data_IF_863806886179
#
_entry.id   IF_863806886179
#
_cell.length_a   1.000
_cell.length_b   1.000
_cell.length_c   1.000
_cell.angle_alpha   90.00
_cell.angle_beta   90.00
_cell.angle_gamma   90.00
#
_symmetry.space_group_name_H-M   'P 1'
#
loop_
_entity.id
_entity.type
_entity.pdbx_description
1 polymer ?
#
# COMPACT_ATOMS: atom_id res chain seq x y z
N UNK A 1 20.62 -26.18 -40.99
CA UNK A 1 20.18 -24.78 -41.37
C UNK A 1 18.76 -24.55 -41.46
N UNK A 2 18.59 -24.57 -40.36
CA UNK A 2 16.82 -23.93 -40.44
C UNK A 2 16.67 -22.74 -39.99
N UNK A 3 16.08 -21.98 -40.39
CA UNK A 3 15.96 -20.33 -39.77
C UNK A 3 15.48 -20.61 -38.57
N UNK A 4 15.99 -19.40 -37.69
CA UNK A 4 15.90 -18.77 -36.44
C UNK A 4 14.86 -18.37 -36.30
N UNK A 5 13.17 -18.52 -36.10
CA UNK A 5 12.03 -17.34 -35.93
C UNK A 5 12.19 -16.51 -34.24
N UNK A 6 12.74 -15.15 -35.01
CA UNK A 6 12.69 -13.94 -34.23
C UNK A 6 11.28 -13.98 -33.63
N UNK A 7 11.32 -14.46 -32.17
CA UNK A 7 10.61 -13.81 -31.51
C UNK A 7 10.07 -12.79 -31.54
N UNK A 8 9.07 -12.19 -31.90
CA UNK A 8 8.46 -10.62 -32.00
C UNK A 8 8.23 -10.19 -30.48
N UNK A 9 9.13 -9.27 -29.92
CA UNK A 9 8.66 -8.53 -28.48
C UNK A 9 7.21 -8.10 -28.64
N UNK A 10 6.16 -8.39 -28.04
CA UNK A 10 5.48 -7.89 -27.49
C UNK A 10 5.26 -6.61 -26.96
N UNK A 11 5.33 -5.43 -27.94
CA UNK A 11 5.08 -4.06 -27.71
C UNK A 11 3.70 -3.91 -26.45
N UNK A 12 3.94 -4.07 -25.40
CA UNK A 12 2.99 -3.55 -24.37
C UNK A 12 2.56 -2.54 -24.24
N UNK A 13 1.12 -1.97 -24.82
CA UNK A 13 0.45 -1.13 -25.54
C UNK A 13 0.20 -0.15 -23.98
N UNK A 14 1.20 0.70 -23.59
CA UNK A 14 0.72 1.73 -22.71
C UNK A 14 -0.32 2.61 -23.17
N UNK A 15 -1.43 2.21 -22.18
CA UNK A 15 -2.66 2.97 -22.45
C UNK A 15 -2.74 4.47 -22.26
N UNK A 16 -2.95 5.17 -23.35
CA UNK A 16 -2.86 6.84 -23.38
C UNK A 16 -3.00 7.63 -22.57
N UNK A 17 -2.71 8.60 -22.32
CA UNK A 17 -2.60 9.35 -21.15
C UNK A 17 -4.25 10.21 -21.44
N UNK A 18 -5.06 10.29 -20.22
CA UNK A 18 -6.70 10.88 -20.57
C UNK A 18 -6.19 12.18 -21.09
N UNK A 19 -6.76 12.68 -22.02
CA UNK A 19 -7.07 13.50 -22.56
C UNK A 19 -8.13 14.94 -22.20
N UNK A 20 -8.75 14.24 -21.56
CA UNK A 20 -9.96 15.00 -21.02
C UNK A 20 -10.59 14.44 -19.81
N UNK A 21 -11.78 14.68 -19.30
CA UNK A 21 -12.73 14.52 -18.07
C UNK A 21 -12.04 14.51 -16.59
N UNK A 22 -12.22 13.28 -15.90
CA UNK A 22 -12.23 13.23 -14.46
C UNK A 22 -10.73 12.24 -14.30
N UNK A 23 -10.73 11.37 -15.17
CA UNK A 23 -9.17 10.79 -15.69
C UNK A 23 -8.28 11.69 -15.30
N UNK A 24 -8.59 12.85 -16.34
CA UNK A 24 -7.34 13.96 -16.38
C UNK A 24 -7.31 14.74 -14.91
N UNK A 25 -7.91 15.28 -14.52
CA UNK A 25 -7.97 15.99 -13.31
C UNK A 25 -7.20 14.90 -12.18
N UNK A 26 -7.71 13.62 -12.15
CA UNK A 26 -7.05 12.87 -11.22
C UNK A 26 -5.52 12.97 -11.66
N UNK A 27 -4.68 12.62 -12.94
CA UNK A 27 -3.33 12.50 -12.35
C UNK A 27 -2.67 14.09 -12.79
N UNK A 28 -3.47 15.35 -12.76
CA UNK A 28 -3.25 16.37 -12.74
C UNK A 28 -3.34 16.52 -11.40
N UNK A 29 -3.95 16.21 -10.26
CA UNK A 29 -4.16 16.36 -9.48
C UNK A 29 -2.96 15.77 -8.27
N UNK A 30 -2.97 14.22 -9.00
CA UNK A 30 -1.64 13.90 -8.26
C UNK A 30 0.17 14.25 -8.41
N UNK A 31 0.11 14.76 -9.82
CA UNK A 31 1.09 15.81 -10.06
C UNK A 31 1.44 16.93 -9.23
N UNK A 32 0.45 17.42 -8.89
CA UNK A 32 0.53 19.12 -8.13
C UNK A 32 0.90 18.52 -6.65
N UNK A 33 0.59 17.58 -6.03
CA UNK A 33 0.75 17.07 -4.66
C UNK A 33 1.74 16.64 -4.70
N UNK A 34 2.42 15.82 -5.66
CA UNK A 34 4.23 15.71 -5.61
C UNK A 34 4.57 16.51 -5.72
N UNK A 35 4.66 17.64 -6.68
CA UNK A 35 5.39 19.52 -6.64
C UNK A 35 5.27 19.82 -5.39
N UNK A 36 4.06 19.91 -4.94
CA UNK A 36 3.62 20.61 -3.48
C UNK A 36 4.81 20.14 -2.29
N UNK A 37 5.00 18.60 -1.96
CA UNK A 37 5.62 17.96 -1.24
C UNK A 37 6.96 18.39 -1.42
N UNK A 38 7.28 18.72 -2.35
CA UNK A 38 8.88 19.48 -2.59
C UNK A 38 9.24 20.52 -2.29
N UNK A 39 8.02 21.25 -2.47
CA UNK A 39 7.70 22.82 -2.32
C UNK A 39 8.06 22.36 -0.59
N UNK A 40 6.60 22.46 -0.53
CA UNK A 40 6.62 22.49 1.20
C UNK A 40 8.13 21.97 1.97
N UNK A 41 8.90 20.56 1.64
CA UNK A 41 9.56 20.50 2.37
C UNK A 41 10.88 21.05 2.27
N UNK A 42 11.32 21.83 0.82
CA UNK A 42 12.82 22.65 0.30
C UNK A 42 12.19 24.16 1.46
N UNK A 43 11.02 24.44 1.72
CA UNK A 43 10.49 26.03 2.28
C UNK A 43 10.84 26.02 3.55
N UNK A 44 10.68 24.58 4.23
CA UNK A 44 10.95 24.38 5.60
C UNK A 44 12.57 24.36 6.06
N UNK A 45 12.95 24.03 5.30
CA UNK A 45 14.34 23.00 5.64
C UNK A 45 15.00 24.78 5.14
N UNK A 46 14.94 24.96 4.21
CA UNK A 46 15.47 26.21 3.67
C UNK A 46 15.53 27.53 4.83
N UNK A 47 13.95 27.61 5.61
CA UNK A 47 13.51 28.22 6.25
C UNK A 47 14.54 28.10 7.37
N UNK A 48 14.67 26.72 8.05
CA UNK A 48 15.43 26.23 9.03
C UNK A 48 16.63 26.61 9.06
N UNK A 49 17.49 26.57 7.79
CA UNK A 49 18.85 26.19 7.56
C UNK A 49 19.37 28.07 7.83
N UNK A 50 18.76 28.84 7.00
CA UNK A 50 18.64 30.51 6.66
C UNK A 50 18.74 31.16 7.68
N UNK A 51 17.68 30.97 8.31
CA UNK A 51 17.46 31.49 10.04
C UNK A 51 19.01 31.04 11.07
N UNK A 52 19.29 29.93 10.73
CA UNK A 52 20.24 28.89 11.78
C UNK A 52 21.54 29.64 11.34
N UNK A 53 21.73 30.22 9.93
CA UNK A 53 22.75 30.43 9.86
C UNK A 53 23.08 31.83 9.75
N UNK A 54 22.04 32.91 10.06
CA UNK A 54 21.54 34.60 9.96
C UNK A 54 21.30 34.81 9.11
N UNK A 55 21.16 34.61 7.48
CA UNK A 55 21.25 34.69 6.71
C UNK A 55 19.69 35.97 6.27
N UNK A 56 20.15 36.88 5.71
CA UNK A 56 18.85 37.64 5.35
C UNK A 56 17.55 37.06 5.00
N UNK A 57 15.96 37.91 4.67
CA UNK A 57 15.23 37.11 4.64
C UNK A 57 15.17 37.20 2.99
N UNK A 58 15.99 37.64 2.17
CA UNK A 58 15.88 37.33 1.09
C UNK A 58 17.29 36.04 0.36
N UNK A 59 18.21 35.94 1.43
CA UNK A 59 18.93 34.97 1.12
C UNK A 59 18.30 33.51 1.62
N UNK A 60 17.71 33.54 2.77
CA UNK A 60 16.72 32.58 2.94
C UNK A 60 15.83 32.24 2.05
N UNK A 61 15.06 33.32 1.69
CA UNK A 61 13.99 32.79 -0.09
C UNK A 61 15.06 31.72 -0.74
N UNK A 62 15.92 32.69 -1.18
CA UNK A 62 16.87 32.32 -2.14
C UNK A 62 17.20 30.38 -1.94
N UNK A 63 17.45 30.71 -1.07
CA UNK A 63 18.29 28.50 -0.44
C UNK A 63 16.92 28.29 -0.48
N UNK A 64 15.56 28.68 -0.17
CA UNK A 64 14.35 28.13 0.16
C UNK A 64 13.82 27.65 -1.19
N UNK A 65 13.57 28.36 -1.55
CA UNK A 65 13.67 27.78 -3.20
C UNK A 65 14.79 27.01 -4.41
N UNK A 66 15.82 27.17 -4.09
CA UNK A 66 17.06 26.31 -4.35
C UNK A 66 16.44 25.21 -4.10
N UNK A 67 16.33 24.72 -2.41
CA UNK A 67 15.90 23.65 -2.11
C UNK A 67 14.47 22.56 -2.57
N UNK A 68 13.49 23.91 -2.73
CA UNK A 68 12.19 23.48 -3.22
C UNK A 68 12.67 22.62 -5.08
N UNK A 69 13.64 23.20 -5.42
CA UNK A 69 13.58 22.52 -6.69
C UNK A 69 14.50 21.37 -6.65
N UNK A 70 15.56 21.02 -5.54
CA UNK A 70 16.61 20.13 -5.51
C UNK A 70 15.58 18.91 -4.91
N UNK A 71 14.68 19.47 -3.88
CA UNK A 71 13.74 18.10 -3.55
C UNK A 71 12.84 17.86 -4.59
N UNK A 72 12.14 18.61 -5.07
CA UNK A 72 11.51 18.31 -6.29
C UNK A 72 11.64 17.19 -7.23
N UNK A 73 13.06 17.93 -7.70
CA UNK A 73 13.67 17.10 -8.94
C UNK A 73 13.98 15.47 -8.12
N UNK A 74 14.52 15.98 -6.82
CA UNK A 74 14.70 14.36 -6.08
C UNK A 74 13.45 13.50 -5.59
N UNK A 75 12.25 14.00 -5.54
CA UNK A 75 11.07 13.24 -5.13
C UNK A 75 10.66 12.52 -6.98
N UNK A 76 10.68 12.97 -8.11
CA UNK A 76 10.87 12.43 -9.30
C UNK A 76 11.99 11.61 -9.77
N UNK A 77 13.23 11.78 -9.54
CA UNK A 77 14.53 11.22 -9.64
C UNK A 77 15.01 10.02 -8.90
N UNK A 78 14.35 9.81 -7.94
CA UNK A 78 15.19 8.47 -7.45
C UNK A 78 14.16 7.74 -7.29
N UNK A 79 13.25 7.50 -7.42
CA UNK A 79 12.45 6.17 -8.13
C UNK A 79 12.75 5.99 -9.50
N UNK A 80 13.23 6.74 -10.23
CA UNK A 80 13.54 6.61 -11.84
C UNK A 80 14.92 5.94 -11.82
N UNK A 81 15.85 5.88 -10.78
CA UNK A 81 17.11 5.57 -10.66
C UNK A 81 17.23 4.51 -9.91
N UNK A 82 16.36 4.01 -8.99
CA UNK A 82 16.16 2.96 -8.43
C UNK A 82 15.46 1.79 -9.13
N UNK A 83 14.32 2.52 -10.35
CA UNK A 83 14.55 1.41 -11.57
C UNK A 83 15.62 1.29 -12.40
N UNK A 84 16.98 1.37 -12.51
CA UNK A 84 18.12 1.41 -12.88
C UNK A 84 18.06 2.22 -14.16
N UNK A 85 17.20 3.26 -14.15
CA UNK A 85 17.80 4.40 -15.56
C UNK A 85 18.97 5.14 -14.96
N UNK A 86 19.48 5.47 -16.50
CA UNK A 86 21.19 6.65 -16.13
C UNK A 86 20.49 7.68 -15.90
N UNK A 87 21.44 8.44 -15.30
CA UNK A 87 21.77 9.63 -14.80
C UNK A 87 21.13 10.61 -16.30
N UNK A 88 21.66 10.23 -16.98
CA UNK A 88 21.39 11.35 -18.15
C UNK A 88 20.29 11.04 -18.86
N UNK A 89 19.06 10.11 -18.52
CA UNK A 89 17.86 10.01 -18.69
C UNK A 89 16.93 10.37 -18.15
N UNK A 90 17.08 10.31 -16.42
CA UNK A 90 16.69 10.83 -15.30
C UNK A 90 16.43 11.94 -15.46
N UNK A 91 17.58 12.85 -15.44
CA UNK A 91 17.75 14.40 -15.46
C UNK A 91 16.94 15.12 -16.35
N UNK A 92 16.78 14.99 -17.13
CA UNK A 92 15.92 15.71 -18.91
C UNK A 92 14.56 15.51 -18.02
N UNK A 93 14.63 14.18 -17.70
CA UNK A 93 12.52 13.94 -17.49
C UNK A 93 12.21 14.48 -16.41
N UNK A 94 12.78 14.88 -14.83
CA UNK A 94 13.06 15.48 -14.01
C UNK A 94 12.84 17.07 -14.29
N UNK A 95 13.96 17.50 -15.04
CA UNK A 95 13.47 18.67 -15.34
C UNK A 95 12.58 19.17 -16.15
N UNK A 96 12.13 18.26 -16.62
CA UNK A 96 10.62 18.57 -17.94
C UNK A 96 9.69 18.16 -17.34
N UNK A 97 9.67 17.09 -16.11
CA UNK A 97 8.33 17.10 -15.14
C UNK A 97 8.16 18.47 -14.28
N UNK A 98 9.04 19.05 -13.82
CA UNK A 98 9.00 19.41 -12.35
C UNK A 98 9.10 21.08 -12.53
N UNK A 99 10.23 21.31 -13.53
CA UNK A 99 10.29 22.95 -12.95
C UNK A 99 9.95 24.04 -13.17
N UNK A 100 8.65 23.70 -14.44
CA UNK A 100 7.26 25.10 -14.66
C UNK A 100 6.22 24.54 -13.71
N UNK A 101 5.86 23.42 -12.59
CA UNK A 101 5.00 23.62 -11.60
C UNK A 101 5.33 24.23 -10.84
N UNK A 102 7.15 23.99 -10.66
CA UNK A 102 7.74 24.61 -9.09
C UNK A 102 7.71 25.73 -8.86
N UNK A 103 8.32 26.41 -10.57
CA UNK A 103 8.50 27.78 -11.01
C UNK A 103 7.54 28.76 -10.22
N UNK A 104 6.13 27.96 -10.64
CA UNK A 104 4.56 28.51 -10.08
C UNK A 104 4.36 28.62 -9.08
N UNK A 105 4.82 27.42 -8.12
CA UNK A 105 4.26 27.02 -6.76
C UNK A 105 5.37 28.41 -5.73
N UNK A 106 6.43 28.48 -5.90
CA UNK A 106 7.59 29.17 -5.35
C UNK A 106 7.04 30.23 -5.66
N UNK A 107 6.55 30.85 -7.20
CA UNK A 107 5.82 32.26 -7.09
C UNK A 107 4.99 32.57 -6.05
N UNK A 108 3.76 31.43 -6.53
CA UNK A 108 2.72 32.26 -5.39
C UNK A 108 2.85 32.05 -4.18
N UNK A 109 3.92 31.30 -3.66
CA UNK A 109 4.28 30.82 -2.22
C UNK A 109 4.77 32.05 -1.56
N UNK A 110 5.65 32.62 -2.28
CA UNK A 110 6.87 33.81 -1.63
C UNK A 110 6.13 34.86 -1.95
N UNK A 111 4.96 34.88 -2.80
CA UNK A 111 4.60 36.28 -2.84
C UNK A 111 3.36 36.47 -1.80
N UNK A 112 2.67 35.28 -1.24
CA UNK A 112 1.57 35.10 -0.14
C UNK A 112 2.03 35.08 1.14
N UNK A 113 3.25 35.02 1.10
CA UNK A 113 3.94 34.97 2.61
C UNK A 113 4.88 36.59 2.37
N UNK A 114 5.19 37.27 1.41
CA UNK A 114 5.13 38.50 1.46
C UNK A 114 3.98 39.50 2.17
N UNK A 115 2.77 38.97 1.46
CA UNK A 115 1.43 39.21 1.60
C UNK A 115 1.14 39.09 2.98
N UNK A 116 1.36 38.46 3.93
CA UNK A 116 0.76 38.21 5.45
C UNK A 116 1.88 38.77 6.27
N UNK A 117 1.20 40.01 6.55
CA UNK A 117 1.82 40.40 7.67
C UNK A 117 2.36 39.89 9.18
N UNK A 118 3.40 40.49 8.88
CA UNK A 118 4.67 39.50 9.96
C UNK A 118 4.79 38.39 9.60
N UNK A 119 4.56 37.77 8.34
CA UNK A 119 4.98 35.71 8.31
C UNK A 119 6.35 35.86 8.03
N UNK A 120 7.17 36.82 7.07
CA UNK A 120 8.46 37.27 6.95
C UNK A 120 9.70 37.24 8.22
N UNK A 121 9.12 38.00 9.34
CA UNK A 121 9.62 38.14 9.94
C UNK A 121 9.68 36.73 11.05
N UNK A 122 8.64 35.56 11.14
CA UNK A 122 7.84 35.03 11.93
C UNK A 122 8.73 33.61 11.80
N UNK A 123 9.63 33.29 12.86
CA UNK A 123 10.49 31.79 12.83
C UNK A 123 9.79 30.37 12.71
N UNK A 124 10.59 29.81 12.58
CA UNK A 124 10.20 28.30 12.81
C UNK A 124 9.28 28.24 14.06
N UNK A 125 9.49 29.05 15.19
CA UNK A 125 8.56 28.46 16.42
C UNK A 125 8.01 28.82 16.65
N UNK A 126 7.24 30.28 15.51
CA UNK A 126 5.76 30.88 15.67
C UNK A 126 4.81 30.20 14.87
N UNK A 127 3.79 30.00 15.90
CA UNK A 127 2.14 29.85 15.22
C UNK A 127 1.92 30.20 13.92
N UNK A 128 2.63 31.75 13.95
CA UNK A 128 2.38 32.56 12.35
C UNK A 128 2.83 32.46 11.31
N UNK A 129 4.14 31.77 11.21
CA UNK A 129 4.79 31.10 10.06
C UNK A 129 4.33 29.80 9.42
N UNK A 130 3.88 29.26 10.56
CA UNK A 130 3.00 27.45 9.99
C UNK A 130 1.83 27.68 9.47
N UNK A 131 1.00 29.42 10.32
CA UNK A 131 -0.23 29.07 9.51
C UNK A 131 -0.18 30.10 8.42
N UNK A 132 0.70 30.52 8.19
CA UNK A 132 0.76 31.35 6.71
C UNK A 132 1.72 30.62 5.95
N UNK A 133 2.45 29.90 6.25
CA UNK A 133 2.98 28.84 5.13
C UNK A 133 1.83 27.76 4.75
N UNK A 134 0.91 27.35 5.53
CA UNK A 134 0.28 26.65 5.04
C UNK A 134 -0.96 26.61 4.14
N UNK A 135 -1.19 28.31 4.51
CA UNK A 135 -2.23 28.72 3.21
C UNK A 135 -1.27 28.93 1.74
N UNK A 136 -0.14 29.42 1.50
CA UNK A 136 0.45 29.79 1.12
C UNK A 136 0.66 28.25 0.11
N UNK A 137 1.06 27.05 0.54
CA UNK A 137 1.04 26.43 -0.36
C UNK A 137 -0.37 25.57 -0.50
N UNK A 138 -1.17 26.20 0.26
CA UNK A 138 -2.54 25.49 -0.50
C UNK A 138 -2.84 26.60 -1.79
N UNK A 139 -2.97 27.75 -1.72
CA UNK A 139 -3.00 28.51 -2.86
C UNK A 139 -2.07 28.28 -3.60
N UNK A 140 -1.02 28.07 -3.93
CA UNK A 140 -0.38 27.57 -4.67
C UNK A 140 0.06 26.40 -5.38
N UNK A 141 -0.54 25.32 -4.78
CA UNK A 141 -1.40 24.18 -5.37
C UNK A 141 -2.34 24.16 -5.91
N UNK A 142 -3.69 24.82 -5.39
CA UNK A 142 -4.80 25.57 -6.31
C UNK A 142 -4.35 25.80 -7.89
N UNK A 143 -3.37 27.32 -7.55
CA UNK A 143 -2.49 27.45 -8.33
C UNK A 143 -2.11 26.97 -9.75
N UNK A 144 -1.28 25.76 -9.56
CA UNK A 144 -0.43 24.80 -10.04
C UNK A 144 -1.29 23.79 -10.62
N UNK A 145 -2.48 23.15 -10.19
CA UNK A 145 -3.32 22.60 -10.16
C UNK A 145 -4.05 22.49 -12.20
N UNK A 146 -4.29 23.94 -12.16
CA UNK A 146 -4.62 24.10 -13.85
C UNK A 146 -3.55 23.61 -14.39
N UNK A 147 -2.06 24.28 -14.10
CA UNK A 147 -0.78 24.34 -14.60
C UNK A 147 -0.42 22.82 -15.08
N UNK A 148 -0.44 22.46 -14.72
CA UNK A 148 -0.12 20.88 -14.45
C UNK A 148 -0.95 20.20 -15.47
N UNK A 149 -2.39 20.20 -15.22
CA UNK A 149 -3.61 19.74 -16.17
C UNK A 149 -3.35 19.96 -17.78
N UNK A 150 -2.66 21.82 -18.17
CA UNK A 150 -2.62 21.79 -19.54
C UNK A 150 -1.31 21.21 -20.02
N UNK A 151 -0.42 21.35 -18.72
CA UNK A 151 1.25 20.62 -19.26
C UNK A 151 0.55 19.46 -19.70
N UNK A 152 -0.05 18.45 -19.06
CA UNK A 152 -0.32 16.90 -19.35
C UNK A 152 -0.82 16.75 -20.42
N UNK A 153 -2.07 17.71 -21.02
CA UNK A 153 -3.15 18.15 -22.46
C UNK A 153 -1.94 18.13 -23.80
N UNK A 154 -0.46 18.68 -23.51
CA UNK A 154 0.50 18.82 -24.17
C UNK A 154 1.66 17.85 -24.23
N UNK A 155 1.35 16.26 -23.70
CA UNK A 155 1.98 15.53 -23.27
C UNK A 155 3.55 16.51 -22.68
N UNK A 156 3.37 17.33 -21.25
CA UNK A 156 4.78 17.73 -21.27
C UNK A 156 4.26 17.66 -19.26
N UNK A 157 5.36 18.10 -18.69
CA UNK A 157 5.35 17.83 -17.35
C UNK A 157 5.01 16.45 -16.87
N UNK A 158 4.36 16.06 -16.45
CA UNK A 158 4.35 14.92 -15.59
C UNK A 158 3.91 14.22 -16.88
N UNK A 159 3.11 14.20 -17.75
CA UNK A 159 3.21 13.44 -18.90
C UNK A 159 3.96 12.49 -19.21
N UNK A 160 5.65 12.94 -19.25
CA UNK A 160 6.59 12.53 -19.72
C UNK A 160 6.98 11.57 -18.92
N UNK A 161 7.13 11.76 -17.65
CA UNK A 161 7.12 10.41 -15.93
C UNK A 161 5.85 9.06 -16.61
N UNK A 162 4.62 9.50 -16.80
CA UNK A 162 4.11 9.03 -16.89
C UNK A 162 4.41 7.52 -18.71
N UNK A 163 4.91 8.39 -19.18
CA UNK A 163 5.80 7.64 -20.41
C UNK A 163 6.68 6.46 -19.84
N UNK A 164 7.18 6.56 -18.98
CA UNK A 164 7.80 5.85 -17.97
C UNK A 164 7.46 4.32 -16.90
N UNK A 165 5.89 4.45 -17.34
CA UNK A 165 5.61 3.42 -16.42
C UNK A 165 6.03 3.51 -14.77
N UNK A 166 6.76 4.29 -14.25
CA UNK A 166 7.46 4.05 -13.18
C UNK A 166 6.88 4.89 -12.70
N UNK A 167 6.11 4.84 -11.37
CA UNK A 167 5.34 5.28 -10.44
C UNK A 167 5.95 5.45 -9.00
N UNK A 168 6.03 6.55 -8.44
CA UNK A 168 6.59 6.66 -6.84
C UNK A 168 6.07 7.71 -6.12
N UNK A 169 6.18 8.04 -4.78
CA UNK A 169 5.83 8.85 -3.75
C UNK A 169 5.42 8.39 -2.70
N UNK A 170 4.55 9.08 -1.55
CA UNK A 170 3.80 9.03 -0.79
C UNK A 170 2.35 8.59 -1.24
N UNK A 171 1.18 7.73 -0.63
CA UNK A 171 -0.09 7.62 -1.06
C UNK A 171 -0.36 9.04 -1.12
N UNK A 172 -1.27 9.06 -2.18
CA UNK A 172 -1.71 10.23 -2.81
C UNK A 172 -2.97 10.93 -1.43
N UNK A 173 -3.16 9.62 -1.22
CA UNK A 173 -4.96 9.97 -0.06
C UNK A 173 -4.62 10.56 1.08
N UNK A 174 -2.54 10.50 1.65
CA UNK A 174 -2.41 10.16 2.90
C UNK A 174 -1.84 12.14 2.88
N UNK A 175 -1.07 12.45 1.41
CA UNK A 175 -0.60 13.94 1.12
C UNK A 175 -1.70 14.84 1.15
N UNK A 176 -3.03 14.24 0.53
CA UNK A 176 -4.22 15.17 0.15
C UNK A 176 -4.49 15.44 1.68
N UNK A 177 -5.36 14.53 2.45
CA UNK A 177 -5.69 14.39 3.89
C UNK A 177 -4.21 15.31 4.70
N UNK A 178 -3.14 15.44 4.76
CA UNK A 178 -2.36 16.19 4.96
C UNK A 178 -1.97 17.64 4.47
N UNK A 179 -2.11 18.03 3.34
CA UNK A 179 -2.68 19.45 2.87
C UNK A 179 -3.97 19.73 3.45
N UNK A 180 -4.96 18.79 3.33
CA UNK A 180 -6.63 19.77 3.81
C UNK A 180 -6.26 20.04 5.33
N UNK A 181 -5.70 19.18 5.92
CA UNK A 181 -5.42 19.27 7.29
C UNK A 181 -4.76 20.87 7.46
N UNK A 182 -3.91 20.94 6.89
CA UNK A 182 -2.76 22.20 6.82
C UNK A 182 -3.48 23.16 6.77
N UNK A 183 -4.38 23.57 5.07
CA UNK A 183 -5.73 24.48 5.20
C UNK A 183 -6.36 25.06 6.23
N UNK A 184 -6.93 24.00 7.32
CA UNK A 184 -7.86 24.26 7.94
C UNK A 184 -6.94 25.24 9.35
N UNK A 185 -5.96 24.11 9.39
CA UNK A 185 -4.87 24.64 10.66
C UNK A 185 -4.34 26.28 10.21
N UNK A 186 -4.09 26.33 8.90
CA UNK A 186 -3.58 27.80 8.51
C UNK A 186 -4.62 28.94 8.31
N UNK A 187 -5.81 28.55 7.75
CA UNK A 187 -6.80 29.38 8.00
C UNK A 187 -7.17 29.98 9.16
N UNK A 188 -7.55 28.99 10.50
CA UNK A 188 -7.59 29.13 11.63
C UNK A 188 -6.89 29.95 12.61
N UNK A 189 -5.24 29.82 12.07
CA UNK A 189 -4.09 30.47 12.76
C UNK A 189 -4.24 32.00 12.24
N UNK A 190 -4.59 32.48 10.53
CA UNK A 190 -4.50 33.63 10.50
C UNK A 190 -5.71 34.36 10.66
N UNK A 191 -7.07 34.06 10.47
CA UNK A 191 -7.85 34.14 11.15
C UNK A 191 -8.08 35.00 12.75
N UNK A 192 -7.53 33.96 13.37
CA UNK A 192 -7.05 33.93 15.08
C UNK A 192 -6.23 35.54 14.50
N UNK A 193 -5.44 36.10 14.19
CA UNK A 193 -4.12 36.72 13.93
C UNK A 193 -5.05 37.71 13.91
N UNK A 194 -5.84 37.51 12.52
CA UNK A 194 -6.50 38.70 12.02
C UNK A 194 -7.62 39.74 13.03
N UNK A 195 -8.57 38.72 14.09
CA UNK A 195 -9.45 39.14 14.60
C UNK A 195 -8.74 39.38 16.04
N UNK A 196 -7.55 38.87 16.71
CA UNK A 196 -6.37 38.84 17.95
C UNK A 196 -6.17 40.15 17.97
N UNK A 197 -5.95 40.72 16.67
CA UNK A 197 -4.73 42.00 17.04
C UNK A 197 -5.26 43.20 17.73
N UNK A 198 -5.72 43.36 18.95
CA UNK A 198 -6.05 44.23 19.97
C UNK A 198 -5.55 43.97 21.28
N UNK A 199 -5.05 42.30 21.44
CA UNK A 199 -3.98 41.95 23.30
C UNK A 199 -3.02 41.99 23.14
N UNK A 200 -2.11 42.48 23.39
CA UNK A 200 -1.05 42.49 24.06
C UNK A 200 -0.69 41.67 25.39
N UNK A 201 -0.09 40.68 25.11
CA UNK A 201 0.11 39.79 26.96
C UNK A 201 0.30 38.43 26.80
N UNK A 202 2.08 38.58 27.03
CA UNK A 202 2.62 37.43 27.56
C UNK A 202 3.34 36.59 27.69
N UNK A 203 4.86 36.35 27.42
CA UNK A 203 5.98 35.27 27.76
C UNK A 203 5.27 33.82 27.91
N UNK A 204 6.32 33.17 27.93
CA UNK A 204 6.35 32.14 28.10
C UNK A 204 7.81 31.30 27.12
N UNK A 205 8.82 31.77 27.80
CA UNK A 205 9.90 30.88 26.78
C UNK A 205 10.13 29.81 27.96
N UNK A 206 10.14 28.44 27.98
CA UNK A 206 10.83 27.35 28.84
C UNK A 206 12.12 26.85 27.98
N UNK A 207 13.42 27.33 27.96
CA UNK A 207 14.70 27.23 28.19
C UNK A 207 14.74 25.65 29.28
N UNK A 208 15.16 24.48 28.65
CA UNK A 208 15.88 23.54 29.24
C UNK A 208 15.99 21.90 29.04
N UNK A 209 16.76 20.90 28.72
CA UNK A 209 18.03 21.06 28.78
C UNK A 209 18.85 19.48 28.02
N UNK A 210 19.93 20.02 28.19
CA UNK A 210 20.92 18.87 27.23
C UNK A 210 20.48 17.51 27.99
N UNK A 211 21.06 16.31 28.44
CA UNK A 211 22.13 15.47 28.38
C UNK A 211 22.75 15.08 27.57
N UNK A 212 23.95 15.19 27.52
CA UNK A 212 25.32 14.55 26.96
C UNK A 212 25.32 13.41 27.37
N UNK A 213 25.97 12.59 26.44
CA UNK A 213 27.15 11.37 26.21
C UNK A 213 26.55 10.03 26.17
N UNK A 214 26.48 9.45 24.42
CA UNK A 214 27.54 8.28 24.31
C UNK A 214 28.47 8.34 23.60
N UNK A 215 29.80 8.31 23.29
CA UNK A 215 30.47 8.32 21.91
C UNK A 215 30.27 6.31 21.86
N UNK A 216 30.33 5.93 20.28
CA UNK A 216 30.67 4.70 20.12
C UNK A 216 31.08 5.39 18.60
N UNK A 217 32.41 5.08 17.79
CA UNK A 217 32.86 5.04 16.60
C UNK A 217 32.60 3.44 16.37
N UNK A 218 32.38 3.02 15.42
CA UNK A 218 33.38 2.73 13.82
C UNK A 218 32.42 2.24 13.09
N UNK A 219 32.92 2.26 11.39
CA UNK A 219 33.34 1.81 10.47
C UNK A 219 31.91 1.89 9.22
N UNK A 220 32.51 2.49 8.59
CA UNK A 220 32.00 1.58 7.33
C UNK A 220 32.55 0.94 6.74
N UNK A 221 32.07 -0.60 6.26
CA UNK A 221 32.23 -1.41 5.71
C UNK A 221 31.55 -1.66 4.39
N UNK A 222 32.18 -1.52 3.08
CA UNK A 222 31.28 -1.73 1.61
C UNK A 222 31.91 -3.19 1.17
N UNK A 223 30.32 -3.73 0.80
CA UNK A 223 30.40 -4.82 0.40
C UNK A 223 29.36 -5.17 -0.72
N UNK A 224 30.29 -5.67 -1.74
CA UNK A 224 29.26 -6.26 -2.84
C UNK A 224 27.92 -6.15 -3.73
N UNK A 225 28.00 -5.67 -4.64
CA UNK A 225 27.27 -5.37 -5.91
C UNK A 225 26.84 -7.11 -6.61
N UNK A 226 26.04 -7.63 -5.88
CA UNK A 226 25.54 -8.97 -6.60
C UNK A 226 24.17 -8.46 -7.95
N UNK A 227 24.32 -8.61 -8.99
CA UNK A 227 23.71 -8.69 -9.87
C UNK A 227 22.44 -9.84 -9.99
N UNK A 228 21.18 -9.77 -9.36
CA UNK A 228 20.05 -10.39 -9.67
C UNK A 228 19.05 -9.69 -10.51
N UNK A 229 18.59 -9.90 -11.39
CA UNK A 229 17.33 -9.49 -12.44
C UNK A 229 16.22 -9.77 -11.55
N UNK A 230 15.45 -8.78 -10.97
CA UNK A 230 14.18 -9.31 -9.93
C UNK A 230 13.30 -7.92 -10.93
N UNK A 231 12.50 -8.83 -11.40
CA UNK A 231 10.81 -8.60 -11.39
C UNK A 231 10.50 -8.02 -10.20
N UNK A 232 9.90 -6.90 -11.00
CA UNK A 232 8.75 -6.37 -9.31
C UNK A 232 8.21 -7.13 -8.64
N UNK A 233 8.66 -7.25 -6.80
CA UNK A 233 7.72 -7.97 -5.90
C UNK A 233 5.90 -7.63 -6.52
N UNK A 234 5.23 -8.61 -6.43
CA UNK A 234 3.58 -8.41 -6.27
C UNK A 234 3.76 -7.51 -5.33
N UNK A 235 2.14 -6.05 -5.40
CA UNK A 235 2.27 -5.46 -4.12
C UNK A 235 1.16 -6.43 -3.16
N UNK A 236 1.97 -6.15 -1.83
CA UNK A 236 1.54 -6.51 -0.86
C UNK A 236 -0.17 -6.01 -0.61
N UNK A 237 -0.86 -7.20 -0.55
CA UNK A 237 -2.50 -7.04 -0.75
C UNK A 237 -3.19 -6.88 0.71
N UNK A 238 -4.40 -6.49 0.53
CA UNK A 238 -5.44 -6.90 1.52
C UNK A 238 -5.25 -6.15 2.85
N UNK A 239 -4.05 -5.23 3.20
CA UNK A 239 -3.88 -4.48 3.61
C UNK A 239 -5.02 -3.28 3.58
N UNK A 240 -5.77 -2.66 2.78
CA UNK A 240 -6.50 -1.49 2.81
C UNK A 240 -7.19 -2.11 2.34
N UNK A 241 -8.15 -0.77 2.93
CA UNK A 241 -9.68 -1.17 2.85
C UNK A 241 -10.82 -0.67 1.68
N UNK A 242 -9.51 -0.09 0.90
CA UNK A 242 -9.90 0.54 -0.17
C UNK A 242 -8.92 0.67 -1.16
N UNK A 243 -8.94 -0.05 -2.46
CA UNK A 243 -7.69 -0.86 -3.37
C UNK A 243 -8.40 -0.71 -5.23
N UNK A 244 -7.04 0.20 -5.84
CA UNK A 244 -7.45 0.49 -7.22
C UNK A 244 -9.25 0.94 -7.04
N UNK A 245 -9.31 2.04 -6.70
CA UNK A 245 -10.58 1.93 -6.42
C UNK A 245 -11.77 2.13 -6.21
N UNK A 246 -11.64 0.27 -5.52
CA UNK A 246 -13.00 -0.39 -5.36
C UNK A 246 -12.82 -0.17 -3.69
N UNK A 247 -13.78 -0.46 -2.70
CA UNK A 247 -13.96 -0.60 -2.02
C UNK A 247 -14.98 -1.57 -1.23
N UNK A 248 -14.85 -2.49 -0.23
CA UNK A 248 -15.26 -3.53 0.68
C UNK A 248 -16.55 -3.15 1.51
N UNK A 249 -17.52 -2.87 1.46
CA UNK A 249 -18.65 -2.63 2.35
C UNK A 249 -19.61 -3.51 3.24
N UNK A 250 -19.18 -3.61 4.69
CA UNK A 250 -20.01 -4.93 5.11
C UNK A 250 -21.28 -4.29 5.57
N UNK A 251 -22.34 -5.31 5.17
CA UNK A 251 -23.65 -4.66 5.88
C UNK A 251 -23.58 -4.69 7.26
N UNK A 252 -22.57 -5.31 7.94
CA UNK A 252 -22.79 -5.40 9.56
C UNK A 252 -21.14 -5.69 9.64
N UNK A 253 -20.97 -4.87 10.87
CA UNK A 253 -19.97 -5.01 11.18
C UNK A 253 -19.68 -5.68 12.71
N UNK A 254 -20.82 -5.98 13.14
CA UNK A 254 -20.81 -6.89 14.19
C UNK A 254 -21.29 -8.69 13.91
N UNK A 255 -20.81 -9.55 14.75
CA UNK A 255 -21.20 -10.75 14.31
C UNK A 255 -22.20 -11.40 15.58
N UNK A 256 -22.46 -11.81 16.06
CA UNK A 256 -23.34 -13.05 17.01
C UNK A 256 -22.51 -13.87 17.26
N UNK A 257 -21.33 -14.09 17.97
CA UNK A 257 -20.55 -15.48 18.95
C UNK A 257 -21.60 -16.59 19.04
N UNK A 258 -20.91 -18.03 18.61
CA UNK A 258 -21.16 -19.22 18.54
C UNK A 258 -22.84 -19.34 17.75
N UNK A 259 -23.64 -18.33 17.43
CA UNK A 259 -24.41 -18.71 16.87
C UNK A 259 -24.08 -18.40 15.01
N UNK A 260 -25.03 -19.16 13.67
CA UNK A 260 -24.68 -19.04 12.56
C UNK A 260 -25.84 -17.31 12.13
N UNK A 261 -24.93 -16.92 11.39
CA UNK A 261 -25.34 -15.14 11.01
C UNK A 261 -24.84 -15.69 9.54
N UNK A 262 -26.05 -14.55 8.65
CA UNK A 262 -25.81 -14.09 7.21
C UNK A 262 -24.62 -13.04 7.60
N UNK A 263 -23.36 -13.26 6.45
CA UNK A 263 -22.61 -12.49 6.44
C UNK A 263 -22.75 -11.65 4.73
N UNK A 264 -22.83 -10.59 5.19
CA UNK A 264 -23.50 -9.61 3.60
C UNK A 264 -22.36 -8.34 3.50
N UNK A 265 -21.93 -8.16 2.11
CA UNK A 265 -20.99 -7.25 1.88
C UNK A 265 -21.56 -6.76 0.62
N UNK A 266 -21.04 -5.64 -0.39
CA UNK A 266 -21.12 -5.18 -1.52
C UNK A 266 -19.38 -4.71 -1.53
N UNK A 267 -18.87 -4.85 -2.93
CA UNK A 267 -18.10 -4.27 -3.78
C UNK A 267 -18.36 -2.84 -4.37
N UNK A 268 -18.04 -1.69 -4.23
CA UNK A 268 -18.49 -0.67 -4.43
C UNK A 268 -17.39 0.35 -5.19
N UNK A 269 -17.54 0.69 -6.38
CA UNK A 269 -16.58 1.71 -7.06
C UNK A 269 -16.51 3.01 -6.57
N UNK A 270 -15.82 4.14 -6.90
CA UNK A 270 -15.18 4.92 -6.24
C UNK A 270 -16.30 6.57 -6.35
N UNK A 271 -17.14 6.08 -7.13
CA UNK A 271 -18.56 6.74 -7.00
C UNK A 271 -19.48 5.54 -5.97
N UNK A 272 -19.48 4.76 -5.25
CA UNK A 272 -20.12 4.46 -4.56
C UNK A 272 -20.65 3.20 -5.40
N UNK A 273 -20.97 2.85 -6.28
CA UNK A 273 -22.09 2.37 -7.13
C UNK A 273 -21.73 0.86 -7.23
N UNK A 274 -22.31 -0.49 -6.72
CA UNK A 274 -21.60 -1.97 -6.70
C UNK A 274 -21.82 -2.10 -7.87
N UNK A 275 -20.25 -2.87 -7.68
CA UNK A 275 -19.91 -3.85 -9.04
C UNK A 275 -20.47 -5.18 -9.00
N UNK A 276 -20.44 -5.45 -10.15
CA UNK A 276 -20.88 -6.70 -10.47
C UNK A 276 -20.41 -7.76 -11.71
N UNK A 277 -19.18 -6.97 -12.17
CA UNK A 277 -18.34 -7.60 -12.88
C UNK A 277 -17.17 -8.49 -12.95
N UNK A 278 -17.81 -9.69 -11.81
CA UNK A 278 -16.79 -10.63 -11.36
C UNK A 278 -16.61 -11.64 -12.93
N UNK A 279 -14.97 -11.99 -12.33
CA UNK A 279 -14.62 -13.62 -13.48
C UNK A 279 -14.92 -14.39 -12.41
N UNK A 280 -14.84 -15.75 -12.85
CA UNK A 280 -14.33 -16.81 -12.45
C UNK A 280 -13.19 -17.70 -12.11
N UNK A 281 -12.51 -17.50 -10.85
CA UNK A 281 -11.04 -17.92 -10.80
C UNK A 281 -11.21 -18.95 -9.74
N UNK A 282 -10.56 -20.10 -9.60
CA UNK A 282 -9.99 -21.30 -8.70
C UNK A 282 -12.33 -21.95 -8.32
N UNK A 283 -12.68 -21.90 -9.69
CA UNK A 283 -14.14 -22.74 -9.67
C UNK A 283 -15.11 -21.23 -8.86
N UNK A 284 -14.91 -20.21 -8.18
CA UNK A 284 -15.82 -19.26 -7.63
C UNK A 284 -15.38 -18.33 -8.04
N UNK A 285 -16.42 -17.09 -7.87
CA UNK A 285 -16.38 -15.68 -8.49
C UNK A 285 -15.56 -14.82 -7.18
N UNK A 286 -15.79 -15.51 -6.13
CA UNK A 286 -15.30 -14.63 -4.80
C UNK A 286 -14.75 -15.82 -3.33
N UNK A 287 -13.72 -15.06 -3.18
CA UNK A 287 -13.12 -15.98 -2.14
C UNK A 287 -13.63 -14.97 -1.08
N UNK A 288 -13.94 -15.37 -0.12
CA UNK A 288 -13.91 -14.98 1.03
C UNK A 288 -13.49 -15.02 2.22
N UNK A 289 -12.58 -14.62 3.18
CA UNK A 289 -11.56 -15.41 3.99
C UNK A 289 -11.79 -14.28 5.36
N UNK A 290 -12.15 -15.34 6.12
CA UNK A 290 -12.42 -14.13 8.10
C UNK A 290 -11.17 -14.64 8.52
N UNK A 291 -10.13 -13.90 8.75
CA UNK A 291 -9.08 -14.32 9.79
C UNK A 291 -8.89 -13.31 11.22
N UNK A 292 -9.28 -14.02 12.46
CA UNK A 292 -8.93 -13.42 13.48
C UNK A 292 -7.44 -12.93 13.50
N UNK A 293 -7.60 -11.66 14.40
CA UNK A 293 -6.45 -10.80 14.26
C UNK A 293 -5.02 -11.11 14.62
N UNK A 294 -5.19 -11.91 15.60
CA UNK A 294 -4.02 -12.97 15.96
C UNK A 294 -3.49 -14.09 15.25
N UNK A 295 -4.25 -14.55 14.37
CA UNK A 295 -4.56 -15.49 13.14
C UNK A 295 -4.68 -16.89 14.06
N UNK A 296 -5.45 -16.99 14.99
CA UNK A 296 -5.76 -18.26 15.63
C UNK A 296 -7.24 -18.22 15.64
N UNK A 297 -8.06 -17.90 14.36
CA UNK A 297 -9.08 -18.18 13.91
C UNK A 297 -9.04 -17.91 12.30
N UNK A 298 -9.58 -18.88 11.14
CA UNK A 298 -9.67 -18.72 10.45
C UNK A 298 -11.11 -19.12 9.60
N UNK A 299 -11.75 -18.87 8.77
CA UNK A 299 -12.76 -19.08 7.75
C UNK A 299 -12.25 -19.23 5.95
N UNK A 300 -12.55 -19.77 5.38
CA UNK A 300 -12.58 -19.89 3.91
C UNK A 300 -13.95 -19.87 3.63
N UNK A 301 -14.68 -19.05 2.81
CA UNK A 301 -16.40 -19.07 2.59
C UNK A 301 -16.16 -18.34 0.64
N UNK A 302 -17.45 -19.28 0.50
CA UNK A 302 -17.75 -18.83 -0.94
C UNK A 302 -18.69 -18.40 -1.18
N UNK A 303 -19.05 -16.91 -1.07
CA UNK A 303 -20.67 -16.13 -1.06
C UNK A 303 -20.80 -16.12 -2.02
N UNK A 304 -22.28 -15.90 -3.12
CA UNK A 304 -23.14 -15.66 -3.63
C UNK A 304 -23.41 -13.85 -3.62
N UNK A 305 -23.44 -14.19 -5.07
CA UNK A 305 -23.69 -12.33 -5.44
C UNK A 305 -24.96 -12.29 -5.75
N UNK A 306 -25.96 -11.80 -5.37
CA UNK A 306 -27.41 -11.35 -5.58
C UNK A 306 -27.70 -10.46 -6.69
N UNK A 307 -29.22 -10.10 -7.35
CA UNK A 307 -29.51 -9.44 -8.11
C UNK A 307 -29.25 -8.02 -7.46
N UNK A 308 -29.53 -7.72 -6.13
CA UNK A 308 -29.46 -6.53 -5.60
C UNK A 308 -27.91 -5.81 -5.52
N UNK A 309 -26.65 -6.82 -5.86
CA UNK A 309 -25.77 -6.38 -6.01
C UNK A 309 -24.69 -6.83 -4.80
N UNK A 310 -25.28 -7.40 -3.80
CA UNK A 310 -24.95 -7.87 -2.17
C UNK A 310 -24.45 -9.17 -2.44
N UNK A 311 -23.17 -9.70 -1.84
CA UNK A 311 -23.01 -10.90 -1.75
C UNK A 311 -23.23 -11.31 -0.57
N UNK A 312 -23.71 -12.57 -0.34
CA UNK A 312 -24.10 -13.30 0.81
C UNK A 312 -23.41 -14.64 1.32
N UNK A 313 -23.13 -14.84 2.40
CA UNK A 313 -22.71 -16.07 2.86
C UNK A 313 -23.26 -16.72 4.18
N UNK A 314 -23.21 -17.74 4.56
CA UNK A 314 -23.38 -18.16 6.31
C UNK A 314 -21.88 -18.36 7.13
N UNK A 315 -22.04 -17.59 8.14
CA UNK A 315 -20.65 -17.66 9.24
C UNK A 315 -21.04 -17.80 10.10
N UNK A 316 -20.52 -18.80 11.27
CA UNK A 316 -20.41 -19.47 12.20
C UNK A 316 -19.12 -19.34 13.05
N UNK A 317 -18.65 -17.92 14.23
CA UNK A 317 -17.61 -17.30 14.66
C UNK A 317 -17.97 -17.95 16.05
N UNK A 318 -16.66 -19.10 16.76
CA UNK A 318 -16.95 -19.65 18.28
C UNK A 318 -16.23 -18.76 18.91
N UNK A 319 -15.49 -17.90 18.83
CA UNK A 319 -14.16 -17.10 19.54
C UNK A 319 -14.57 -15.34 18.99
N UNK A 320 -14.75 -14.77 20.37
CA UNK A 320 -14.49 -13.49 20.27
C UNK A 320 -13.69 -12.95 20.35
N UNK A 321 -13.72 -11.35 19.22
CA UNK A 321 -12.69 -10.80 19.12
C UNK A 321 -12.55 -10.01 17.66
N UNK A 322 -11.91 -9.70 17.58
CA UNK A 322 -12.20 -8.50 16.30
C UNK A 322 -11.03 -9.64 14.89
N UNK A 323 -11.71 -9.84 13.94
CA UNK A 323 -11.67 -10.25 12.57
C UNK A 323 -11.09 -9.54 11.62
N UNK A 324 -10.68 -9.56 10.65
CA UNK A 324 -10.31 -9.05 9.50
C UNK A 324 -10.87 -9.98 8.09
N UNK A 325 -11.88 -9.19 7.30
CA UNK A 325 -12.66 -9.97 6.45
C UNK A 325 -11.59 -9.62 4.77
N UNK A 326 -11.26 -10.63 3.78
CA UNK A 326 -10.68 -10.48 2.92
C UNK A 326 -11.51 -11.03 1.64
N UNK A 327 -12.29 -10.12 0.98
CA UNK A 327 -12.70 -10.25 -0.48
C UNK A 327 -11.66 -10.62 -1.40
N UNK A 328 -11.21 -11.68 -2.02
CA UNK A 328 -10.41 -11.91 -2.87
C UNK A 328 -11.15 -12.84 -4.52
N UNK A 329 -11.13 -11.64 -5.07
CA UNK A 329 -11.78 -12.57 -6.62
C UNK A 329 -10.88 -11.31 -8.16
N UNK A 330 -11.18 -12.05 -9.07
CA UNK A 330 -11.05 -11.56 -10.55
C UNK A 330 -12.00 -10.31 -11.35
N UNK A 331 -11.43 -9.53 -11.34
CA UNK A 331 -11.67 -8.44 -12.24
C UNK A 331 -11.47 -7.78 -13.40
N UNK A 332 -11.53 -7.56 -14.89
CA UNK A 332 -10.94 -7.00 -16.03
C UNK A 332 -9.42 -7.97 -16.24
N UNK A 333 -9.47 -9.04 -16.11
CA UNK A 333 -7.85 -9.57 -15.91
C UNK A 333 -7.37 -9.48 -14.78
N UNK A 334 -7.43 -8.85 -13.73
CA UNK A 334 -6.23 -8.77 -12.50
C UNK A 334 -7.09 -9.30 -11.06
N UNK A 335 -6.37 -9.82 -10.36
CA UNK A 335 -6.58 -10.17 -9.17
C UNK A 335 -6.90 -8.96 -8.15
N UNK A 336 -7.48 -9.08 -7.65
CA UNK A 336 -7.79 -7.95 -6.54
C UNK A 336 -8.22 -8.39 -5.28
N UNK A 337 -7.72 -8.35 -3.95
CA UNK A 337 -7.90 -8.31 -2.42
C UNK A 337 -8.43 -6.74 -1.79
N UNK A 338 -9.54 -6.60 -1.31
CA UNK A 338 -9.92 -5.84 -0.45
C UNK A 338 -10.36 -6.45 0.89
N UNK A 339 -10.19 -5.62 1.85
CA UNK A 339 -10.18 -5.81 2.99
C UNK A 339 -11.15 -4.86 3.84
N UNK A 340 -11.87 -5.99 5.06
CA UNK A 340 -12.80 -4.98 5.88
C UNK A 340 -12.41 -5.62 7.39
N UNK A 341 -12.28 -4.61 8.20
CA UNK A 341 -13.22 -5.39 9.79
C UNK A 341 -14.46 -5.64 10.39
N UNK A 342 -14.44 -6.99 10.80
CA UNK A 342 -15.99 -7.35 11.96
C UNK A 342 -15.24 -7.64 12.99
N UNK A 343 -16.31 -7.43 14.12
CA UNK A 343 -16.38 -8.07 15.55
C UNK A 343 -17.33 -9.00 15.37
N UNK A 344 -16.74 -10.17 16.40
CA UNK A 344 -17.33 -10.81 17.00
C UNK A 344 -17.62 -10.70 18.74
N UNK A 345 -18.28 -10.72 18.95
CA UNK A 345 -19.77 -10.77 20.39
C UNK A 345 -18.96 -11.34 21.62
N UNK A 346 -18.48 -10.35 22.61
CA UNK A 346 -17.49 -10.83 23.71
C UNK A 346 -16.52 -10.35 24.19
N UNK A 347 -15.42 -10.55 25.32
CA UNK A 347 -14.75 -10.55 25.60
C UNK A 347 -13.60 -10.97 25.24
N UNK A 348 -12.40 -9.97 24.46
CA UNK A 348 -10.96 -10.15 23.86
C UNK A 348 -10.19 -10.80 24.71
N UNK A 349 -10.18 -11.96 24.40
CA UNK A 349 -8.60 -13.09 24.88
C UNK A 349 -8.26 -12.94 23.50
N UNK A 350 -7.15 -12.52 23.95
CA UNK A 350 -6.02 -12.32 22.99
C UNK A 350 -5.21 -13.69 22.74
N UNK A 351 -4.75 -14.45 21.74
CA UNK A 351 -3.69 -15.51 22.12
C UNK A 351 -2.62 -15.39 21.12
N UNK A 352 -1.57 -15.89 21.86
CA UNK A 352 -0.43 -15.82 20.87
C UNK A 352 -0.64 -16.93 19.56
N UNK A 353 0.25 -16.36 18.51
CA UNK A 353 0.19 -16.82 17.21
C UNK A 353 0.77 -18.58 17.82
N UNK A 354 0.41 -19.67 17.16
CA UNK A 354 0.83 -20.61 17.17
C UNK A 354 2.20 -20.68 16.92
N UNK A 355 3.14 -21.99 17.94
CA UNK A 355 4.22 -21.70 17.76
C UNK A 355 4.84 -22.52 16.38
N UNK A 356 6.26 -22.34 15.71
CA UNK A 356 6.43 -22.66 14.53
C UNK A 356 6.64 -24.19 15.06
N UNK A 357 5.74 -24.98 13.50
CA UNK A 357 5.72 -26.19 13.23
C UNK A 357 5.67 -26.78 11.77
N UNK A 358 6.34 -27.87 11.41
CA UNK A 358 5.95 -28.64 10.27
C UNK A 358 4.94 -29.64 9.98
N UNK A 359 4.25 -29.79 11.40
CA UNK A 359 3.00 -30.50 11.43
C UNK A 359 1.57 -30.02 12.21
N UNK A 360 0.45 -30.19 11.19
CA UNK A 360 -0.93 -29.40 12.07
C UNK A 360 -1.56 -31.00 11.92
N UNK A 361 -2.55 -30.87 12.89
CA UNK A 361 -3.78 -31.56 12.81
C UNK A 361 -4.71 -31.03 12.16
N UNK A 362 -5.63 -31.89 11.20
CA UNK A 362 -6.68 -30.91 10.25
C UNK A 362 -7.93 -31.93 10.71
N UNK A 363 -7.95 -32.79 12.03
CA UNK A 363 -9.26 -33.05 12.54
C UNK A 363 -9.33 -34.45 11.78
N UNK A 364 -10.10 -34.91 12.86
CA UNK A 364 -10.65 -36.49 12.31
C UNK A 364 -9.56 -37.59 11.82
N UNK A 365 -8.40 -37.37 11.80
CA UNK A 365 -7.65 -38.27 12.16
C UNK A 365 -6.65 -38.20 11.39
N UNK A 366 -7.04 -36.38 10.51
CA UNK A 366 -6.27 -36.22 9.58
C UNK A 366 -4.48 -35.43 9.73
N UNK A 367 -3.49 -35.64 9.67
CA UNK A 367 -2.45 -34.73 10.05
C UNK A 367 -1.35 -34.53 8.43
N UNK A 368 -1.47 -33.45 8.58
CA UNK A 368 -0.61 -32.46 7.57
C UNK A 368 0.69 -32.18 7.66
N UNK A 369 1.76 -32.56 6.97
CA UNK A 369 3.51 -32.03 7.25
C UNK A 369 3.50 -30.83 6.02
N UNK A 370 3.95 -30.11 6.83
CA UNK A 370 4.43 -29.02 5.78
C UNK A 370 6.43 -30.00 5.25
N UNK A 371 6.62 -29.03 4.25
CA UNK A 371 7.60 -29.59 3.50
C UNK A 371 7.85 -28.45 2.82
N UNK A 372 9.58 -28.22 2.16
CA UNK A 372 9.76 -27.41 1.78
C UNK A 372 11.02 -26.67 2.19
N UNK A 373 11.91 -25.87 1.34
CA UNK A 373 13.45 -24.66 2.21
C UNK A 373 13.07 -24.31 3.14
N UNK A 374 13.70 -23.81 3.49
CA UNK A 374 13.85 -22.22 4.05
C UNK A 374 13.44 -21.10 3.15
N UNK A 375 12.28 -20.36 3.99
CA UNK A 375 12.21 -19.18 2.90
C UNK A 375 13.02 -17.76 3.42
N UNK A 376 13.44 -17.23 2.34
CA UNK A 376 14.25 -16.14 2.47
C UNK A 376 13.29 -14.88 1.69
N UNK A 377 12.96 -13.52 2.32
CA UNK A 377 12.07 -12.65 2.09
C UNK A 377 12.43 -12.10 0.82
N UNK A 378 11.83 -11.76 -0.13
CA UNK A 378 11.74 -11.23 -1.52
C UNK A 378 12.27 -12.73 -2.15
N UNK A 379 12.34 -13.65 -2.01
CA UNK A 379 12.43 -14.98 -2.56
C UNK A 379 10.96 -15.41 -2.89
N UNK A 380 10.77 -16.08 -4.70
CA UNK A 380 10.02 -16.95 -4.52
C UNK A 380 10.05 -18.17 -3.46
N UNK A 381 9.20 -18.50 -3.26
CA UNK A 381 9.13 -19.92 -2.27
C UNK A 381 8.30 -21.42 -2.53
N UNK A 382 8.90 -22.33 -2.48
CA UNK A 382 7.85 -23.65 -3.05
C UNK A 382 7.30 -24.24 -1.27
N UNK A 383 5.98 -24.09 -1.01
CA UNK A 383 5.78 -24.70 -0.37
C UNK A 383 4.94 -25.73 0.06
N UNK A 384 5.10 -26.94 0.11
CA UNK A 384 4.39 -28.61 -0.33
C UNK A 384 3.98 -28.90 1.26
N UNK A 385 2.89 -29.73 1.18
CA UNK A 385 2.33 -30.15 1.78
C UNK A 385 1.83 -32.02 1.59
N UNK A 386 2.32 -32.65 2.76
CA UNK A 386 2.01 -34.09 2.55
C UNK A 386 0.80 -34.25 3.76
N UNK A 387 -0.43 -35.38 3.01
CA UNK A 387 -1.31 -35.47 3.73
C UNK A 387 -1.39 -36.76 4.00
N UNK A 388 -1.38 -36.88 5.52
CA UNK A 388 -1.62 -38.39 6.20
C UNK A 388 -3.06 -38.49 7.27
N UNK A 389 -3.86 -39.73 6.88
CA UNK A 389 -4.55 -39.78 7.73
C UNK A 389 -4.49 -41.73 8.79
N UNK A 390 -4.87 -41.23 9.59
CA UNK A 390 -4.16 -42.22 10.38
C UNK A 390 -2.95 -43.14 10.48
N UNK A 391 -1.97 -42.36 9.98
CA UNK A 391 -0.59 -42.69 9.93
C UNK A 391 -0.24 -42.97 8.22
N UNK A 392 -1.69 -42.84 7.35
CA UNK A 392 -0.95 -43.26 5.68
C UNK A 392 -1.40 -42.55 5.34
N UNK A 393 0.04 -42.28 4.01
CA UNK A 393 -0.18 -40.91 3.33
C UNK A 393 -1.58 -41.34 2.13
N UNK A 394 -2.23 -40.14 2.06
CA UNK A 394 -3.85 -40.42 1.02
C UNK A 394 -3.22 -39.32 -0.19
N UNK A 395 -4.22 -39.66 -1.03
CA UNK A 395 -4.50 -38.86 -2.34
C UNK A 395 -5.41 -38.22 -1.67
N UNK A 396 -5.65 -36.68 -2.37
CA UNK A 396 -6.80 -35.88 -2.25
C UNK A 396 -7.58 -35.79 -3.25
N UNK A 397 -9.01 -35.16 -3.17
CA UNK A 397 -9.69 -34.81 -4.46
C UNK A 397 -9.37 -33.95 -4.64
N UNK A 398 -9.62 -33.13 -6.23
CA UNK A 398 -9.82 -31.91 -6.77
C UNK A 398 -10.78 -31.01 -5.60
N UNK A 399 -10.42 -29.68 -5.50
CA UNK A 399 -10.89 -28.79 -4.57
C UNK A 399 -10.69 -27.12 -5.15
N UNK A 400 -11.06 -26.64 -6.25
CA UNK A 400 -11.04 -24.58 -6.78
C UNK A 400 -10.20 -25.27 -7.79
N UNK A 401 -10.41 -26.29 -8.37
CA UNK A 401 -9.09 -26.56 -9.84
C UNK A 401 -7.58 -27.11 -9.55
N UNK A 402 -7.84 -27.41 -8.28
CA UNK A 402 -6.19 -27.90 -7.70
C UNK A 402 -6.03 -29.33 -6.57
N UNK A 403 -5.11 -29.49 -6.30
CA UNK A 403 -5.37 -30.31 -5.67
C UNK A 403 -5.32 -30.00 -4.14
N UNK A 404 -5.12 -28.60 -3.43
CA UNK A 404 -5.16 -27.94 -2.59
C UNK A 404 -5.97 -26.53 -2.91
N UNK A 405 -5.92 -25.30 -1.67
CA UNK A 405 -5.70 -23.90 -1.59
C UNK A 405 -4.71 -23.52 -0.50
N UNK A 406 -4.70 -22.62 -0.52
CA UNK A 406 -3.28 -22.18 0.35
C UNK A 406 -3.72 -20.78 0.42
N UNK A 407 -4.40 -20.43 1.84
CA UNK A 407 -4.12 -18.66 2.24
C UNK A 407 -2.81 -18.39 2.88
N UNK A 408 -1.94 -17.58 2.59
CA UNK A 408 -0.86 -17.06 3.64
C UNK A 408 -0.94 -15.60 4.07
N UNK A 409 -1.19 -15.49 5.38
CA UNK A 409 -0.98 -13.92 6.08
C UNK A 409 0.45 -13.66 7.22
N UNK A 410 0.39 -12.60 6.93
CA UNK A 410 1.79 -11.88 7.68
C UNK A 410 1.15 -11.91 8.97
N UNK A 411 1.69 -12.07 10.48
CA UNK A 411 1.66 -11.87 11.75
C UNK A 411 1.61 -10.33 12.23
N UNK A 412 0.61 -9.79 12.62
CA UNK A 412 0.66 -8.59 12.61
C UNK A 412 -0.52 -7.72 11.82
N UNK A 413 -0.31 -7.26 10.45
CA UNK A 413 -1.19 -6.58 9.91
C UNK A 413 -1.59 -7.48 9.12
N UNK A 414 -1.95 -8.57 8.74
CA UNK A 414 -2.38 -9.81 7.90
C UNK A 414 -2.35 -9.21 6.64
N UNK A 415 -1.05 -8.85 5.99
CA UNK A 415 -0.77 -8.65 4.40
C UNK A 415 -1.30 -9.89 4.24
N UNK A 416 -2.64 -9.85 2.63
CA UNK A 416 -2.69 -10.96 1.95
C UNK A 416 -1.70 -11.69 1.04
N UNK A 417 -1.01 -13.11 1.45
CA UNK A 417 -0.31 -13.31 -0.08
C UNK A 417 -0.68 -14.03 -1.28
N UNK A 418 -0.64 -13.50 -2.37
CA UNK A 418 -0.61 -14.40 -3.46
C UNK A 418 0.16 -15.61 -3.28
N UNK A 419 -0.68 -16.85 -3.73
CA UNK A 419 -0.42 -18.16 -3.48
C UNK A 419 -0.90 -18.71 -5.07
N UNK A 420 -0.20 -19.43 -5.69
CA UNK A 420 -0.48 -20.23 -6.73
C UNK A 420 0.04 -21.87 -6.66
N UNK A 421 -0.96 -22.80 -7.18
CA UNK A 421 -0.89 -23.97 -7.19
C UNK A 421 0.43 -24.44 -8.04
N UNK A 422 1.54 -25.07 -7.49
CA UNK A 422 2.44 -24.70 -8.83
C UNK A 422 1.82 -26.25 -9.61
N UNK A 423 2.70 -26.40 -11.04
CA UNK A 423 2.26 -27.36 -11.83
C UNK A 423 2.14 -28.83 -11.32
N UNK A 424 2.94 -29.30 -10.64
CA UNK A 424 2.26 -30.58 -9.57
C UNK A 424 0.89 -30.78 -8.61
N UNK A 425 0.49 -29.25 -8.72
CA UNK A 425 -0.46 -28.98 -7.89
C UNK A 425 -1.48 -29.24 -8.72
N UNK A 426 -1.99 -28.91 -10.06
CA UNK A 426 -2.64 -28.90 -11.41
C UNK A 426 -3.52 -30.09 -11.40
N UNK A 427 -4.99 -30.38 -11.04
CA UNK A 427 -5.34 -31.84 -11.25
C UNK A 427 -5.10 -32.61 -12.78
N UNK A 428 -4.56 -33.34 -12.30
CA UNK A 428 -4.00 -34.68 -13.20
C UNK A 428 -4.20 -36.13 -12.80
N UNK A 429 -4.72 -36.79 -13.82
CA UNK A 429 -5.24 -38.40 -13.36
C UNK A 429 -3.85 -39.26 -12.44
N UNK A 430 -2.76 -38.52 -12.50
CA UNK A 430 -1.42 -39.39 -11.94
C UNK A 430 -1.08 -38.79 -11.03
N UNK A 431 -1.44 -37.74 -10.11
CA UNK A 431 -0.99 -36.94 -8.92
C UNK A 431 -1.81 -38.35 -8.02
N UNK A 432 -0.25 -39.36 -7.77
CA UNK A 432 -0.77 -40.40 -6.44
C UNK A 432 -0.65 -39.80 -5.06
N UNK A 433 0.22 -39.91 -4.19
CA UNK A 433 0.13 -39.79 -3.12
C UNK A 433 1.05 -38.40 -2.77
N UNK A 434 1.36 -37.70 -4.05
CA UNK A 434 2.52 -36.63 -4.23
C UNK A 434 2.11 -35.45 -3.32
N UNK A 435 3.21 -34.63 -2.91
CA UNK A 435 2.72 -33.61 -2.16
C UNK A 435 1.77 -32.12 -2.72
N UNK A 436 0.94 -31.88 -1.94
CA UNK A 436 0.42 -30.71 -2.77
C UNK A 436 1.34 -29.39 -2.94
N UNK A 437 1.62 -29.05 -3.77
CA UNK A 437 2.89 -27.89 -3.76
C UNK A 437 2.44 -26.42 -4.30
N UNK A 438 2.64 -25.01 -3.26
CA UNK A 438 2.18 -23.79 -4.27
C UNK A 438 3.58 -22.97 -4.38
N UNK A 439 3.27 -22.14 -4.65
CA UNK A 439 4.57 -20.99 -4.93
C UNK A 439 4.01 -19.70 -4.14
N UNK A 440 4.82 -19.07 -3.77
CA UNK A 440 4.75 -17.76 -3.07
C UNK A 440 5.86 -17.00 -2.98
N UNK A 441 5.67 -15.72 -2.79
CA UNK A 441 6.89 -15.26 -2.69
C UNK A 441 6.61 -14.59 -0.70
N UNK A 442 7.45 -14.50 -0.11
CA UNK A 442 7.41 -13.70 0.83
C UNK A 442 7.88 -12.68 1.80
N UNK A 443 6.73 -11.08 1.13
CA UNK A 443 7.51 -9.71 0.91
C UNK A 443 8.74 -9.64 2.02
N UNK A 444 8.28 -9.92 3.41
CA UNK A 444 9.28 -9.50 4.55
C UNK A 444 9.49 -10.25 5.32
N UNK A 445 10.52 -10.18 6.02
CA UNK A 445 11.14 -10.73 7.29
C UNK A 445 9.43 -11.19 8.26
N UNK A 446 9.75 -12.17 8.73
CA UNK A 446 8.97 -12.73 10.05
C UNK A 446 8.46 -13.48 9.80
N UNK A 447 6.68 -13.68 10.75
CA UNK A 447 6.57 -15.17 10.92
C UNK A 447 4.90 -14.98 10.15
N UNK A 448 4.68 -15.95 9.62
CA UNK A 448 3.35 -15.87 8.64
C UNK A 448 2.43 -17.37 8.97
N UNK A 449 0.64 -16.90 8.89
CA UNK A 449 -0.18 -17.96 9.25
C UNK A 449 -0.17 -18.21 7.74
N UNK A 450 -0.55 -20.02 7.52
CA UNK A 450 -0.30 -20.89 6.49
C UNK A 450 -1.79 -21.50 7.10
N UNK A 451 -2.43 -21.27 5.90
CA UNK A 451 -3.80 -22.19 5.63
C UNK A 451 -3.89 -22.97 5.26
N UNK A 452 -3.81 -24.31 5.10
CA UNK A 452 -4.31 -24.94 3.56
C UNK A 452 -5.38 -25.42 3.62
N UNK A 453 -6.04 -25.92 2.86
CA UNK A 453 -7.23 -26.13 2.53
C UNK A 453 -7.09 -27.37 1.31
N UNK A 454 -7.43 -28.89 1.77
CA UNK A 454 -7.26 -30.08 1.04
C UNK A 454 -8.62 -30.36 1.20
N UNK A 455 -9.21 -31.55 0.31
CA UNK A 455 -10.62 -32.09 0.12
C UNK A 455 -10.41 -33.93 0.06
N UNK A 456 -11.13 -34.49 0.22
CA UNK A 456 -11.10 -35.87 0.76
C UNK A 456 -12.52 -36.71 0.92
N UNK A 457 -13.11 -37.80 0.72
CA UNK A 457 -14.14 -38.10 0.42
C UNK A 457 -15.16 -37.24 0.44
N UNK A 458 -14.98 -36.46 -0.03
CA UNK A 458 -16.13 -34.91 -0.29
C UNK A 458 -16.35 -33.66 0.30
N UNK A 459 -15.40 -34.12 1.51
CA UNK A 459 -15.07 -32.77 2.92
C UNK A 459 -14.05 -32.20 2.89
N UNK A 460 -14.07 -31.06 3.21
CA UNK A 460 -12.96 -29.92 3.11
C UNK A 460 -12.14 -30.08 4.31
N UNK A 461 -11.39 -29.97 4.45
CA UNK A 461 -10.33 -29.85 5.84
C UNK A 461 -9.63 -28.84 5.77
N UNK A 462 -8.80 -27.97 6.91
CA UNK A 462 -8.11 -27.34 6.79
C UNK A 462 -7.17 -27.20 7.92
N UNK A 463 -5.46 -27.39 7.47
CA UNK A 463 -4.73 -27.18 8.40
C UNK A 463 -4.00 -25.67 8.89
N UNK A 464 -3.10 -25.57 9.73
CA UNK A 464 -3.05 -23.87 9.91
C UNK A 464 -1.76 -24.36 10.95
N UNK A 465 -1.03 -23.75 10.00
CA UNK A 465 0.54 -23.69 10.45
C UNK A 465 0.80 -22.22 10.41
N UNK A 466 2.41 -22.00 11.35
CA UNK A 466 3.50 -20.97 11.64
C UNK A 466 4.44 -21.27 10.71
N UNK A 467 5.05 -20.21 10.33
CA UNK A 467 6.35 -20.40 9.60
C UNK A 467 6.90 -18.93 9.71
N UNK A 468 8.07 -18.98 10.12
CA UNK A 468 8.74 -18.23 10.21
C UNK A 468 9.90 -18.13 8.84
N UNK A 469 10.21 -16.46 8.37
CA UNK A 469 10.77 -16.46 6.93
C UNK A 469 12.05 -15.94 7.55
N UNK A 470 13.22 -15.62 7.16
CA UNK A 470 14.59 -14.80 7.36
C UNK A 470 14.78 -13.69 6.58
N UNK A 471 15.22 -13.10 6.51
CA UNK A 471 15.72 -12.23 5.79
C UNK A 471 16.70 -12.46 4.48
#
# INVERSE_FOLDING_TARGET
MGPVEATAHTQDHHAPLPTSGAALNGVAFSATLHCLTGCAIGEVTGMIIGTALGFSNLGTILLAVGLAFLFGYSLTSLPLLRAGLALSVVIPIALATDTFSIAVMEIVDNAIMVAVPGAMEAGAGDILFWGALSVALVIAGVVAFPVNRWLITKNRGHAVLHETGIHGGPPIRLVAFVAAAAAVFGTAVLVGEAVGGGNDGGHGGSEMAAPSGHSGEERSTAEGEHKTSGQEPDPVRGLAVAENGLKLELAQRELPRGRRAELSFTVVDSSGEPVRDFEVEHDRRMHLIVARRDLTGFQHLHPTLGGDGRWRTEVKIGDAGSYRVFADFKRGGENQTLAADVAVDGPLDARPMAPVRTAADAGNGYRVKLTGEESQAGEEAEVGFTVTRNGREIAVDDYLGAKGHLVALREGDLAYLHVHPAESGHGGANAGSEPIRFATEFPSDGRYGLFLQFKHEGKVHTAAFTREVAR
#
